data_IF_498247717169
#
_entry.id   IF_498247717169
#
_cell.length_a   1.000
_cell.length_b   1.000
_cell.length_c   1.000
_cell.angle_alpha   90.00
_cell.angle_beta   90.00
_cell.angle_gamma   90.00
#
_symmetry.space_group_name_H-M   'P 1'
#
loop_
_entity.id
_entity.type
_entity.pdbx_description
1 polymer ?
#
# COMPACT_ATOMS: atom_id res chain seq x y z
N UNK A 1 16.62 4.41 26.23
CA UNK A 1 16.04 4.00 24.82
C UNK A 1 15.04 4.53 25.11
N UNK A 2 14.63 5.49 24.32
CA UNK A 2 12.90 5.52 24.32
C UNK A 2 12.19 4.38 23.57
N UNK A 3 10.97 4.50 24.09
CA UNK A 3 9.95 3.24 24.04
C UNK A 3 9.32 3.28 22.79
N UNK A 4 9.24 2.81 21.49
CA UNK A 4 9.26 3.38 19.79
C UNK A 4 7.50 3.32 20.23
N UNK A 5 6.68 4.75 19.92
CA UNK A 5 5.40 4.74 20.57
C UNK A 5 4.59 3.65 19.41
N UNK A 6 4.00 2.83 19.92
CA UNK A 6 3.10 2.00 19.08
C UNK A 6 2.91 1.79 18.19
N UNK A 7 3.01 1.85 16.58
CA UNK A 7 2.37 1.94 15.81
C UNK A 7 0.85 1.62 15.74
N UNK A 8 0.04 2.98 15.78
CA UNK A 8 -1.32 3.67 15.25
C UNK A 8 -1.56 2.43 14.22
N UNK A 9 -2.50 1.52 14.62
CA UNK A 9 -3.15 0.45 13.06
C UNK A 9 -4.14 1.27 12.80
N UNK A 10 -4.35 1.54 11.50
CA UNK A 10 -5.57 1.79 10.51
C UNK A 10 -6.98 1.10 11.07
N UNK A 11 -7.75 1.96 11.14
CA UNK A 11 -9.34 1.62 11.06
C UNK A 11 -9.82 1.37 9.73
N UNK A 12 -10.49 0.27 9.94
CA UNK A 12 -11.44 0.11 8.06
C UNK A 12 -11.08 0.95 7.60
N UNK A 13 -12.11 2.31 7.65
CA UNK A 13 -11.88 3.26 7.09
C UNK A 13 -10.55 4.08 6.38
N UNK A 14 -9.36 4.20 7.43
CA UNK A 14 -8.26 4.66 7.32
C UNK A 14 -7.89 3.75 6.36
N UNK A 15 -8.06 2.34 6.12
CA UNK A 15 -6.97 1.28 5.32
C UNK A 15 -7.96 1.64 3.64
N UNK A 16 -8.95 1.42 3.78
CA UNK A 16 -9.75 2.21 2.54
C UNK A 16 -8.98 3.14 1.72
N UNK A 17 -9.01 4.19 2.74
CA UNK A 17 -8.62 5.57 2.33
C UNK A 17 -6.96 5.25 1.61
N UNK A 18 -5.92 4.63 2.83
CA UNK A 18 -4.58 4.41 2.10
C UNK A 18 -4.69 3.61 1.37
N UNK A 19 -5.34 2.51 0.70
CA UNK A 19 -5.36 1.44 -0.27
C UNK A 19 -5.28 2.03 -1.45
N UNK A 20 -7.29 3.21 -1.50
CA UNK A 20 -7.19 3.52 -2.89
C UNK A 20 -5.96 4.82 -3.06
N UNK A 21 -5.53 5.14 -2.16
CA UNK A 21 -3.89 6.10 -2.64
C UNK A 21 -3.00 5.48 -2.88
N UNK A 22 -2.88 3.79 -3.08
CA UNK A 22 -2.23 3.21 -3.84
C UNK A 22 -2.31 2.72 -5.31
N UNK A 23 -3.85 2.78 -5.26
CA UNK A 23 -4.59 2.64 -6.57
C UNK A 23 -4.45 4.08 -7.72
N UNK A 24 -4.17 5.00 -7.25
CA UNK A 24 -4.02 6.77 -7.69
C UNK A 24 -2.12 6.34 -8.25
N UNK A 25 -2.12 6.86 -9.53
CA UNK A 25 -0.67 7.00 -9.97
C UNK A 25 0.41 7.16 -9.25
N UNK A 26 -0.03 9.09 -8.35
CA UNK A 26 1.22 9.96 -7.90
C UNK A 26 0.38 9.37 -6.30
N UNK A 27 -0.36 8.56 -6.37
CA UNK A 27 -0.36 8.51 -4.64
C UNK A 27 -1.61 8.98 -3.54
N UNK A 28 -2.36 9.75 -4.59
CA UNK A 28 -2.64 10.98 -3.84
C UNK A 28 -4.52 10.32 -3.19
N UNK A 29 -4.98 10.82 -2.22
CA UNK A 29 -5.73 10.38 -1.53
C UNK A 29 -7.34 10.90 -1.95
N UNK A 30 -8.16 10.35 -2.28
CA UNK A 30 -9.33 10.89 -3.28
C UNK A 30 -10.16 11.37 -2.65
N UNK A 31 -10.78 12.53 -3.21
CA UNK A 31 -11.46 13.69 -2.52
C UNK A 31 -12.53 13.50 -2.01
N UNK A 32 -13.21 12.14 -2.28
CA UNK A 32 -14.70 11.54 -1.98
C UNK A 32 -14.55 11.08 -0.45
N UNK A 33 -13.47 10.97 0.15
CA UNK A 33 -13.19 10.43 1.75
C UNK A 33 -13.68 11.44 2.35
N UNK A 34 -14.34 11.21 3.81
CA UNK A 34 -15.21 12.12 4.52
C UNK A 34 -13.53 12.74 5.34
N UNK A 35 -14.31 13.97 5.66
CA UNK A 35 -13.15 15.55 6.46
C UNK A 35 -12.34 14.22 7.51
N UNK A 36 -13.39 13.51 8.78
CA UNK A 36 -12.67 13.11 9.20
C UNK A 36 -11.51 12.00 9.58
N UNK A 37 -11.95 11.32 7.75
CA UNK A 37 -11.00 10.19 7.64
C UNK A 37 -9.68 11.24 7.15
N UNK A 38 -10.02 12.01 6.47
CA UNK A 38 -8.49 12.45 5.81
C UNK A 38 -7.59 13.31 7.30
N UNK A 39 -8.48 14.06 7.73
CA UNK A 39 -7.88 14.70 9.29
C UNK A 39 -7.08 13.56 10.09
N UNK A 40 -7.86 12.41 10.34
CA UNK A 40 -7.18 11.58 11.03
C UNK A 40 -5.93 10.82 10.39
N UNK A 41 -6.00 10.26 9.01
CA UNK A 41 -4.61 9.84 8.25
C UNK A 41 -4.02 11.12 8.26
N UNK A 42 -4.25 11.85 7.86
CA UNK A 42 -3.09 13.07 7.98
C UNK A 42 -2.45 13.49 9.56
N UNK A 43 -2.93 14.10 10.66
CA UNK A 43 -2.47 13.45 11.75
C UNK A 43 -1.81 12.44 12.57
N UNK A 44 -2.26 11.45 11.76
CA UNK A 44 -1.42 10.07 12.07
C UNK A 44 0.32 10.24 10.73
N UNK A 45 0.60 11.05 10.36
CA UNK A 45 1.29 11.45 9.54
C UNK A 45 1.66 10.21 8.55
N UNK A 46 0.21 9.74 7.59
CA UNK A 46 0.57 8.66 7.13
C UNK A 46 0.48 8.89 5.82
N UNK A 47 -0.08 10.58 5.08
CA UNK A 47 -0.05 10.91 3.75
C UNK A 47 0.79 12.41 4.36
N UNK A 48 1.02 13.37 3.37
CA UNK A 48 1.83 14.14 3.30
C UNK A 48 1.65 15.05 2.17
N UNK A 49 0.57 16.53 2.24
CA UNK A 49 0.91 17.00 1.31
C UNK A 49 1.71 17.60 0.27
N UNK A 50 1.36 17.31 -0.63
CA UNK A 50 2.23 17.51 -2.28
C UNK A 50 2.03 18.12 -3.07
N UNK A 51 2.82 18.96 -3.61
CA UNK A 51 2.18 19.72 -4.82
C UNK A 51 1.87 19.10 -6.22
N UNK A 52 1.45 19.26 -7.49
CA UNK A 52 0.67 18.64 -8.80
C UNK A 52 1.63 17.60 -9.17
N UNK A 53 2.78 17.92 -8.89
CA UNK A 53 4.32 16.85 -9.14
C UNK A 53 5.28 16.30 -8.17
N UNK A 54 4.25 16.02 -6.80
CA UNK A 54 4.61 15.61 -5.97
C UNK A 54 5.94 15.76 -5.10
N UNK A 55 6.24 17.36 -4.99
CA UNK A 55 7.35 17.96 -4.03
C UNK A 55 6.39 18.15 -3.17
N UNK A 56 7.06 18.20 -1.77
CA UNK A 56 6.38 18.30 -0.28
C UNK A 56 5.54 20.07 -0.65
N UNK A 57 4.83 20.19 -0.02
CA UNK A 57 4.12 21.33 -0.35
C UNK A 57 4.80 22.49 0.66
N UNK A 58 4.98 21.95 1.95
CA UNK A 58 5.40 23.34 2.92
C UNK A 58 7.18 23.77 1.79
N UNK A 59 7.93 22.85 1.70
CA UNK A 59 9.22 23.44 1.33
C UNK A 59 8.96 23.99 -0.44
N UNK A 60 7.83 23.47 -1.09
CA UNK A 60 7.69 24.51 -2.37
C UNK A 60 6.71 25.63 -2.27
N UNK A 61 6.16 26.16 -0.90
CA UNK A 61 5.46 27.27 -0.81
C UNK A 61 6.52 27.80 -0.03
N UNK A 62 7.57 27.55 0.72
CA UNK A 62 8.88 28.39 0.85
C UNK A 62 9.53 28.79 -0.14
N UNK A 63 9.91 28.43 -1.62
CA UNK A 63 10.24 28.59 -2.90
C UNK A 63 9.14 29.23 -3.56
N UNK A 64 7.85 29.82 -3.12
CA UNK A 64 7.01 30.78 -3.96
C UNK A 64 5.66 29.88 -4.74
N UNK A 65 5.97 28.74 -4.30
CA UNK A 65 4.39 28.08 -5.35
C UNK A 65 3.34 28.27 -4.58
N UNK A 66 2.18 28.75 -4.99
CA UNK A 66 0.87 29.15 -4.78
C UNK A 66 -0.03 28.14 -5.56
N UNK A 67 0.34 27.20 -6.04
CA UNK A 67 -0.38 26.27 -7.11
C UNK A 67 -1.22 24.82 -5.77
N UNK A 68 -1.82 24.37 -6.70
CA UNK A 68 -2.90 23.42 -5.85
C UNK A 68 -2.23 22.17 -4.76
N UNK A 69 -2.63 21.95 -4.15
CA UNK A 69 -1.91 20.80 -3.54
C UNK A 69 -3.11 19.54 -3.04
N UNK A 70 -2.22 18.37 -2.47
CA UNK A 70 -3.03 17.28 -2.70
C UNK A 70 -2.55 16.56 -1.50
N UNK A 71 -3.34 15.56 -0.63
CA UNK A 71 -3.04 14.75 -0.06
C UNK A 71 -2.27 13.53 -0.33
N UNK A 72 -0.98 12.76 -0.37
CA UNK A 72 -0.57 11.60 -0.95
C UNK A 72 0.24 10.82 0.08
N UNK A 73 0.18 9.68 0.25
CA UNK A 73 0.15 8.39 0.78
C UNK A 73 1.73 8.80 0.85
N UNK A 74 2.46 8.76 2.36
CA UNK A 74 3.70 8.19 2.75
C UNK A 74 4.18 7.38 2.75
N UNK A 75 5.68 6.65 2.86
CA UNK A 75 6.22 5.62 3.45
C UNK A 75 5.66 5.51 4.72
N UNK A 76 5.67 6.00 6.05
CA UNK A 76 4.58 5.43 6.62
C UNK A 76 3.30 5.08 6.71
N UNK A 77 2.47 5.63 6.33
CA UNK A 77 1.09 4.87 5.74
C UNK A 77 0.99 3.83 4.52
N UNK A 78 2.09 3.91 3.90
CA UNK A 78 2.66 2.19 3.41
C UNK A 78 2.85 1.18 3.92
N UNK A 79 3.58 1.27 4.90
CA UNK A 79 4.38 0.28 6.79
C UNK A 79 3.16 0.62 7.10
N UNK A 80 1.81 1.57 7.36
CA UNK A 80 0.91 1.24 8.26
C UNK A 80 -0.16 -0.53 7.70
N UNK A 81 -0.13 -0.42 6.45
CA UNK A 81 -0.86 -1.42 5.45
C UNK A 81 -0.72 -2.48 5.98
N UNK A 82 1.04 -2.73 6.28
CA UNK A 82 1.20 -4.12 6.60
C UNK A 82 1.76 -4.43 7.91
N UNK A 83 1.10 -5.86 8.50
CA UNK A 83 1.88 -6.26 9.28
C UNK A 83 3.06 -6.79 8.94
N UNK A 84 4.35 -7.26 10.43
CA UNK A 84 5.59 -7.42 9.70
C UNK A 84 5.53 -8.89 8.79
N UNK A 85 4.97 -9.62 9.45
CA UNK A 85 4.88 -10.72 8.14
C UNK A 85 4.11 -10.92 6.47
N UNK A 86 3.47 -9.51 6.54
CA UNK A 86 3.01 -9.03 5.27
C UNK A 86 4.03 -8.67 4.39
N UNK A 87 4.98 -7.67 5.54
CA UNK A 87 5.73 -7.05 4.31
C UNK A 87 6.84 -8.26 4.21
N UNK A 88 7.50 -8.94 5.24
CA UNK A 88 7.95 -10.05 4.82
C UNK A 88 8.12 -10.44 3.85
N UNK A 89 7.04 -11.47 3.55
CA UNK A 89 5.95 -12.01 1.99
C UNK A 89 6.62 -11.24 0.99
N UNK A 90 5.80 -9.66 0.78
CA UNK A 90 5.58 -8.85 -0.28
C UNK A 90 7.50 -8.83 -0.28
N UNK A 91 8.14 -8.52 0.31
CA UNK A 91 9.44 -8.38 0.02
C UNK A 91 10.13 -9.45 -0.42
N UNK A 92 9.97 -10.81 -0.11
CA UNK A 92 10.53 -11.95 -0.46
C UNK A 92 9.76 -12.36 -1.61
N UNK A 93 9.05 -11.97 -2.40
CA UNK A 93 8.30 -12.07 -3.37
C UNK A 93 9.85 -12.70 -4.80
N UNK A 94 9.51 -13.65 -5.35
CA UNK A 94 10.64 -13.77 -6.78
C UNK A 94 10.33 -12.51 -7.82
N UNK A 95 11.42 -12.77 -8.42
CA UNK A 95 11.54 -12.30 -9.79
C UNK A 95 9.94 -12.08 -10.99
N UNK A 96 9.45 -12.79 -10.96
CA UNK A 96 7.37 -12.92 -11.49
C UNK A 96 6.99 -12.37 -10.49
N UNK A 97 7.54 -11.92 -9.28
CA UNK A 97 6.13 -11.96 -7.82
C UNK A 97 5.70 -13.13 -7.30
N UNK A 98 5.96 -14.13 -7.48
CA UNK A 98 5.55 -14.94 -6.57
C UNK A 98 5.48 -14.92 -5.30
N UNK A 99 4.98 -14.84 -4.11
CA UNK A 99 5.27 -15.12 -2.77
C UNK A 99 6.18 -16.26 -2.20
N UNK A 100 6.78 -16.10 -1.36
CA UNK A 100 8.01 -17.51 -1.10
C UNK A 100 6.38 -18.90 -0.32
N UNK A 101 6.66 -20.07 -0.74
CA UNK A 101 6.19 -21.10 -0.76
C UNK A 101 5.73 -21.08 1.04
N UNK A 102 6.53 -20.51 1.86
CA UNK A 102 6.88 -20.85 3.14
C UNK A 102 5.37 -19.55 3.88
N UNK A 103 4.69 -18.67 3.10
CA UNK A 103 4.08 -17.36 3.62
C UNK A 103 2.67 -18.08 4.48
N UNK A 104 2.12 -18.09 4.87
CA UNK A 104 1.33 -18.52 6.46
C UNK A 104 0.08 -17.88 5.23
N UNK A 105 -1.01 -18.76 4.98
CA UNK A 105 -2.06 -18.98 4.75
C UNK A 105 -2.85 -17.71 5.51
N UNK A 106 -2.92 -17.20 6.74
CA UNK A 106 -4.04 -16.16 6.67
C UNK A 106 -3.19 -15.18 6.17
N UNK A 107 -1.61 -14.89 6.17
CA UNK A 107 -1.11 -13.08 5.47
C UNK A 107 -1.34 -13.07 4.56
N UNK A 108 -1.02 -14.71 3.24
CA UNK A 108 -1.59 -14.49 1.51
C UNK A 108 -2.80 -13.99 1.47
N UNK A 109 -3.87 -14.48 2.10
CA UNK A 109 -5.48 -14.31 2.38
C UNK A 109 -5.49 -12.78 2.59
N UNK A 110 -4.95 -11.79 3.85
CA UNK A 110 -5.25 -10.71 4.38
C UNK A 110 -4.52 -9.90 2.74
N UNK A 111 -3.84 -10.61 2.77
CA UNK A 111 -2.73 -9.43 1.39
C UNK A 111 -3.53 -9.49 0.07
N UNK A 112 -4.75 -10.12 0.01
CA UNK A 112 -5.37 -10.75 -1.50
C UNK A 112 -6.33 -10.16 -1.21
N UNK A 113 -7.24 -10.08 -0.02
CA UNK A 113 -8.37 -9.20 0.15
C UNK A 113 -8.10 -7.98 0.25
N UNK A 114 -6.93 -7.12 0.66
CA UNK A 114 -6.11 -6.28 0.49
C UNK A 114 -6.18 -5.45 -1.07
N UNK A 115 -6.04 -6.41 -2.05
CA UNK A 115 -5.77 -6.39 -3.56
C UNK A 115 -3.93 -5.77 -4.11
N UNK A 116 -3.08 -6.50 -2.74
CA UNK A 116 -1.97 -6.51 -2.96
C UNK A 116 -1.43 -7.83 -3.80
N UNK A 117 -1.96 -8.58 -3.41
CA UNK A 117 -1.62 -9.88 -4.18
C UNK A 117 -2.86 -10.86 -5.06
N UNK A 118 -2.73 -11.33 -5.88
CA UNK A 118 -3.87 -12.16 -6.44
C UNK A 118 -3.51 -13.61 -6.56
N UNK A 119 -4.58 -14.19 -6.83
CA UNK A 119 -3.89 -16.18 -6.61
C UNK A 119 -4.16 -16.31 -8.39
N UNK A 120 -3.42 -17.44 -8.94
CA UNK A 120 -2.79 -17.67 -10.04
C UNK A 120 -2.98 -19.15 -10.20
N UNK A 121 -3.54 -19.99 -11.42
CA UNK A 121 -3.46 -21.37 -11.24
C UNK A 121 -1.48 -21.43 -12.72
N UNK A 122 -1.48 -22.49 -12.55
CA UNK A 122 -0.58 -23.02 -13.17
C UNK A 122 -0.33 -22.44 -14.63
N UNK A 123 -1.97 -22.07 -15.36
CA UNK A 123 -1.72 -20.96 -16.53
C UNK A 123 -1.81 -19.93 -16.83
N UNK A 124 -1.59 -19.55 -15.27
CA UNK A 124 -1.28 -17.98 -15.08
C UNK A 124 -2.66 -16.80 -15.00
N UNK A 125 -3.60 -18.02 -14.79
CA UNK A 125 -4.94 -16.94 -14.77
C UNK A 125 -5.88 -17.13 -13.53
N UNK A 126 -5.85 -15.67 -13.35
CA UNK A 126 -6.35 -14.82 -12.05
C UNK A 126 -7.35 -16.09 -11.50
N UNK A 127 -7.39 -15.85 -10.10
CA UNK A 127 -8.67 -17.02 -9.62
C UNK A 127 -8.93 -16.31 -8.62
N UNK A 128 -10.32 -16.38 -8.08
CA UNK A 128 -10.96 -15.97 -6.76
C UNK A 128 -10.21 -16.03 -5.26
N UNK A 129 -9.67 -17.17 -5.12
CA UNK A 129 -9.08 -17.41 -3.79
C UNK A 129 -8.27 -18.46 -4.33
N UNK A 130 -7.54 -19.11 -3.34
CA UNK A 130 -6.69 -20.40 -3.22
C UNK A 130 -6.70 -21.13 -3.38
N UNK A 131 -7.67 -21.60 -3.59
CA UNK A 131 -8.67 -22.96 -4.26
C UNK A 131 -8.49 -24.03 -3.39
N UNK A 132 -8.97 -23.85 -2.03
CA UNK A 132 -8.52 -24.98 -1.09
C UNK A 132 -9.89 -25.93 -1.29
N UNK A 133 -9.96 -26.75 -1.80
CA UNK A 133 -11.30 -27.58 -1.55
C UNK A 133 -11.12 -28.15 -0.24
N UNK A 134 -10.39 -28.18 0.66
CA UNK A 134 -10.08 -29.35 2.40
C UNK A 134 -9.94 -30.68 1.93
N UNK A 135 -9.73 -31.33 0.60
CA UNK A 135 -8.70 -32.42 0.58
C UNK A 135 -7.83 -32.31 -0.34
N UNK A 136 -7.31 -31.34 -1.17
CA UNK A 136 -5.79 -31.27 -1.82
C UNK A 136 -4.98 -30.13 -1.47
N UNK A 137 -5.51 -28.86 -0.13
CA UNK A 137 -5.03 -28.02 -0.05
C UNK A 137 -5.11 -27.03 -0.95
N UNK A 138 -4.01 -25.75 -0.90
CA UNK A 138 -4.34 -24.83 -2.09
C UNK A 138 -4.09 -24.84 -3.60
N UNK A 139 -4.18 -24.74 -4.37
CA UNK A 139 -4.48 -25.25 -5.53
C UNK A 139 -3.31 -23.93 -6.05
N UNK A 140 -3.81 -22.73 -6.03
CA UNK A 140 -3.56 -21.47 -6.43
C UNK A 140 -2.60 -20.49 -5.76
N UNK A 141 -1.61 -20.25 -6.32
CA UNK A 141 -0.31 -19.79 -5.72
C UNK A 141 -0.47 -18.24 -5.64
N UNK A 142 -0.01 -17.40 -4.42
CA UNK A 142 -0.09 -15.72 -4.73
C UNK A 142 0.94 -15.01 -5.65
N UNK A 143 0.79 -14.49 -6.64
CA UNK A 143 1.57 -12.90 -6.89
C UNK A 143 1.16 -11.56 -6.36
N UNK A 144 2.49 -10.95 -6.59
CA UNK A 144 2.13 -9.55 -6.15
C UNK A 144 1.20 -8.87 -7.26
N UNK A 145 0.63 -7.76 -7.42
CA UNK A 145 0.03 -7.01 -7.91
C UNK A 145 0.70 -5.68 -8.34
N UNK A 146 0.21 -4.87 -9.45
CA UNK A 146 0.70 -3.76 -9.33
C UNK A 146 0.54 -2.97 -7.88
N UNK A 147 -0.44 -2.99 -7.10
CA UNK A 147 -0.65 -2.46 -6.06
C UNK A 147 0.37 -2.79 -5.12
N UNK A 148 0.48 -3.96 -5.06
CA UNK A 148 1.35 -4.74 -4.00
C UNK A 148 2.94 -4.07 -4.29
N UNK A 149 3.08 -3.82 -5.60
CA UNK A 149 4.22 -3.77 -6.15
C UNK A 149 4.62 -1.74 -5.60
N UNK A 150 3.73 -0.97 -5.53
CA UNK A 150 3.96 0.58 -5.56
C UNK A 150 3.60 0.58 -3.74
N UNK A 151 3.14 -0.39 -3.06
CA UNK A 151 3.20 -0.18 -1.73
C UNK A 151 4.82 -0.09 -1.35
N UNK A 152 5.56 -1.49 -1.79
CA UNK A 152 6.63 -1.43 -1.69
C UNK A 152 8.05 -0.89 -2.18
N UNK A 153 7.87 -0.53 -3.41
CA UNK A 153 8.57 0.32 -3.91
C UNK A 153 8.03 1.76 -3.95
N UNK A 154 7.08 2.14 -3.73
CA UNK A 154 6.81 3.32 -3.13
C UNK A 154 5.77 3.71 -5.13
N UNK A 155 5.71 5.32 -5.19
CA UNK A 155 5.15 5.69 -6.38
C UNK A 155 6.25 6.18 -7.75
N UNK A 156 6.13 6.56 -8.54
CA UNK A 156 7.26 6.67 -9.58
C UNK A 156 6.92 8.68 -8.89
N UNK A 157 8.06 8.72 -7.89
CA UNK A 157 8.28 10.14 -7.73
C UNK A 157 8.91 10.70 -9.34
N UNK A 158 8.18 11.75 -9.76
CA UNK A 158 9.17 12.64 -10.76
C UNK A 158 10.57 12.80 -10.07
N UNK A 159 11.38 11.70 -9.61
CA UNK A 159 12.68 11.93 -9.46
C UNK A 159 13.59 12.91 -9.77
N UNK A 160 14.12 14.03 -9.44
CA UNK A 160 15.35 14.66 -9.65
C UNK A 160 15.15 15.93 -10.43
N UNK A 161 14.67 17.10 -9.82
CA UNK A 161 15.22 18.21 -10.04
C UNK A 161 16.68 18.50 -9.16
N UNK A 162 17.83 18.47 -9.69
CA UNK A 162 19.06 18.35 -9.53
C UNK A 162 19.13 19.81 -8.59
#
# INVERSE_FOLDING_TARGET
>A
MTARKPRTTPTPAHRRALLASLADPKGRVPGHFSTRVLDAIDLAHWVTEVTNDGRAAAGARWAGYDGPTFLSINSRGRAALLTEAGRTALYGADADGRLPAGTAWPTARTLHRDGLVEYRDADGTVQTGDGDDGVRGPLYAPYVTELGRRLTSGFPQAHRAA
#
